data_IF_909239547808
#
_entry.id   IF_909239547808
#
_cell.length_a   1.000
_cell.length_b   1.000
_cell.length_c   1.000
_cell.angle_alpha   90.00
_cell.angle_beta   90.00
_cell.angle_gamma   90.00
#
_symmetry.space_group_name_H-M   'P 1'
#
loop_
_entity.id
_entity.type
_entity.pdbx_description
1 polymer ?
#
# COMPACT_ATOMS: atom_id res chain seq x y z
N UNK A 1 -14.11 -1.05 -0.53
CA UNK A 1 -13.21 -1.03 -2.51
C UNK A 1 -12.88 -2.70 -2.79
N UNK A 2 -13.21 -3.19 -3.51
CA UNK A 2 -12.97 -4.23 -4.29
C UNK A 2 -11.98 -3.98 -5.08
N UNK A 3 -10.60 -4.92 -5.42
CA UNK A 3 -9.41 -3.97 -6.32
C UNK A 3 -9.20 -6.29 -6.84
N UNK A 4 -9.21 -6.11 -8.32
CA UNK A 4 -8.87 -7.31 -8.67
C UNK A 4 -7.27 -6.89 -9.28
N UNK A 5 -6.22 -8.06 -8.69
CA UNK A 5 -5.14 -8.39 -9.64
C UNK A 5 -4.73 -9.62 -9.87
N UNK A 6 -4.00 -9.74 -10.69
CA UNK A 6 -3.65 -11.00 -11.27
C UNK A 6 -2.44 -11.72 -10.48
N UNK A 7 -2.82 -13.06 -10.13
CA UNK A 7 -1.43 -13.92 -8.98
C UNK A 7 -0.36 -13.81 -9.75
N UNK A 8 0.48 -13.52 -9.47
CA UNK A 8 1.85 -14.16 -9.39
C UNK A 8 2.47 -15.56 -9.16
N UNK A 9 1.48 -16.18 -8.76
CA UNK A 9 1.60 -17.68 -8.28
C UNK A 9 1.11 -18.47 -9.47
N UNK A 10 -0.07 -18.14 -10.27
CA UNK A 10 -1.18 -18.91 -10.88
C UNK A 10 -1.55 -18.10 -12.35
N UNK A 11 -1.82 -16.99 -12.33
CA UNK A 11 -1.65 -15.86 -13.23
C UNK A 11 -3.55 -15.83 -13.07
N UNK A 12 -4.00 -16.52 -12.20
CA UNK A 12 -5.48 -16.01 -11.75
C UNK A 12 -5.92 -14.75 -11.36
N UNK A 13 -7.01 -14.09 -11.50
CA UNK A 13 -7.91 -13.00 -11.06
C UNK A 13 -8.02 -13.47 -9.76
N UNK A 14 -7.40 -12.84 -8.73
CA UNK A 14 -7.70 -12.81 -7.40
C UNK A 14 -8.38 -11.55 -6.84
N UNK A 15 -9.11 -11.52 -5.90
CA UNK A 15 -9.98 -9.93 -5.47
C UNK A 15 -9.10 -9.73 -4.21
N UNK A 16 -8.92 -8.64 -3.42
CA UNK A 16 -8.82 -7.92 -2.18
C UNK A 16 -9.82 -7.11 -1.95
N UNK A 17 -10.14 -7.08 -0.26
CA UNK A 17 -10.86 -6.38 -0.42
C UNK A 17 -10.74 -5.12 0.91
N UNK A 18 -10.35 -3.82 0.44
CA UNK A 18 -10.01 -3.12 1.10
C UNK A 18 -10.89 -1.79 1.28
N UNK A 19 -10.49 -1.20 3.18
CA UNK A 19 -11.21 -0.61 3.92
C UNK A 19 -10.37 0.54 4.23
N UNK A 20 -11.10 1.42 4.79
CA UNK A 20 -10.19 2.67 5.66
C UNK A 20 -11.57 3.79 6.10
N UNK A 21 -11.54 2.70 7.21
CA UNK A 21 -12.81 2.87 7.87
C UNK A 21 -12.53 3.60 9.31
N UNK A 22 -12.69 5.02 9.62
CA UNK A 22 -12.23 5.55 10.98
C UNK A 22 -13.05 5.09 12.21
N UNK A 23 -14.16 4.66 12.18
CA UNK A 23 -15.15 3.77 12.78
C UNK A 23 -15.26 2.18 12.58
N UNK A 24 -14.24 1.03 13.10
CA UNK A 24 -14.53 0.00 12.33
C UNK A 24 -14.80 -1.13 14.19
N UNK A 25 -15.68 -1.18 14.60
CA UNK A 25 -15.79 -1.61 16.20
C UNK A 25 -15.27 -0.63 16.84
N UNK A 26 -15.29 0.52 17.09
CA UNK A 26 -14.52 1.85 17.86
C UNK A 26 -13.01 2.26 17.50
N UNK A 27 -12.58 1.12 16.37
CA UNK A 27 -11.35 1.19 16.66
C UNK A 27 -10.70 1.85 14.64
N UNK A 28 -9.86 2.58 14.41
CA UNK A 28 -9.79 3.10 13.44
C UNK A 28 -9.01 1.76 12.29
N UNK A 29 -9.67 1.69 11.31
CA UNK A 29 -9.03 0.54 10.60
C UNK A 29 -8.64 1.30 8.92
N UNK A 30 -7.38 1.19 8.20
CA UNK A 30 -6.59 1.48 7.44
C UNK A 30 -5.87 0.43 7.08
N UNK A 31 -6.70 -0.05 5.80
CA UNK A 31 -5.25 -1.31 5.20
C UNK A 31 -4.18 -0.82 4.39
N UNK A 32 -3.33 -1.13 3.98
CA UNK A 32 -2.35 -0.59 3.35
C UNK A 32 -2.31 -1.95 1.80
N UNK A 33 -1.54 -1.26 1.25
CA UNK A 33 -1.52 -0.96 -0.35
C UNK A 33 -0.04 -1.06 -0.92
N UNK A 34 -0.46 -1.84 -2.41
CA UNK A 34 1.13 -1.29 -3.33
C UNK A 34 -0.10 -0.74 -4.38
N UNK A 35 0.81 0.49 -4.75
CA UNK A 35 0.49 1.45 -5.47
C UNK A 35 1.49 1.76 -7.20
N UNK A 36 1.37 1.49 -7.97
CA UNK A 36 1.90 1.91 -9.22
C UNK A 36 1.77 3.51 -8.98
N UNK A 37 2.99 4.15 -9.25
CA UNK A 37 3.26 5.66 -8.98
C UNK A 37 4.40 6.26 -10.26
N UNK A 38 4.79 7.23 -10.79
CA UNK A 38 6.34 8.02 -11.43
C UNK A 38 6.79 7.88 -10.50
N UNK A 39 7.82 7.99 -10.83
CA UNK A 39 9.09 8.88 -9.99
C UNK A 39 9.55 10.67 -10.96
N UNK A 40 10.70 10.77 -10.93
CA UNK A 40 10.72 12.02 -11.31
C UNK A 40 11.11 12.12 -12.83
N UNK A 41 11.37 10.75 -13.34
CA UNK A 41 11.91 10.78 -14.62
C UNK A 41 10.71 9.81 -15.33
N UNK A 42 9.36 9.76 -15.20
CA UNK A 42 8.52 9.05 -15.59
C UNK A 42 8.27 7.27 -15.72
N UNK A 43 9.57 6.85 -14.86
CA UNK A 43 9.76 5.78 -14.37
C UNK A 43 8.44 4.86 -13.78
N UNK A 44 8.01 4.05 -13.95
CA UNK A 44 6.62 3.45 -13.24
C UNK A 44 7.19 2.70 -12.70
N UNK A 45 7.11 2.94 -11.07
CA UNK A 45 7.89 2.59 -9.88
C UNK A 45 6.35 2.27 -8.71
N UNK A 46 6.57 1.39 -7.61
CA UNK A 46 5.88 0.68 -7.09
C UNK A 46 6.25 0.67 -5.32
N UNK A 47 5.04 1.40 -4.03
CA UNK A 47 5.68 1.85 -3.04
C UNK A 47 4.33 0.83 -2.53
N UNK A 48 4.17 1.32 -1.51
CA UNK A 48 3.67 0.45 -0.21
C UNK A 48 3.04 2.18 0.31
N UNK A 49 1.52 1.93 0.75
CA UNK A 49 1.37 2.70 1.19
C UNK A 49 0.11 2.66 2.12
N UNK A 50 -0.72 3.37 2.85
CA UNK A 50 -1.49 3.48 3.35
C UNK A 50 -3.14 3.99 3.07
N UNK A 51 -4.02 3.40 3.36
CA UNK A 51 -5.48 3.90 2.61
C UNK A 51 -6.04 4.95 3.36
N UNK A 52 -6.28 5.89 3.75
CA UNK A 52 -7.10 6.76 4.73
C UNK A 52 -8.64 7.18 4.53
N UNK A 53 -8.54 7.64 3.12
CA UNK A 53 -9.80 7.89 2.76
C UNK A 53 -10.06 7.63 1.14
N UNK A 54 -10.79 7.26 0.71
CA UNK A 54 -11.55 7.30 -0.58
C UNK A 54 -12.93 7.94 -0.79
N UNK A 55 -12.58 8.52 -2.03
CA UNK A 55 -14.34 9.86 -2.41
C UNK A 55 -14.23 9.27 -3.83
N UNK A 56 -15.39 10.32 -4.34
CA UNK A 56 -15.84 9.97 -5.76
C UNK A 56 -15.80 11.45 -5.97
N UNK A 57 -15.36 12.38 -6.93
CA UNK A 57 -15.05 13.09 -7.55
C UNK A 57 -16.19 13.18 -8.78
N UNK A 58 -17.26 14.42 -8.81
CA UNK A 58 -17.85 14.07 -10.05
C UNK A 58 -17.67 15.43 -10.86
N UNK A 59 -17.31 16.08 -11.75
CA UNK A 59 -17.15 16.98 -12.70
C UNK A 59 -18.59 17.06 -13.78
N UNK A 60 -18.96 18.47 -13.20
CA UNK A 60 -20.10 18.84 -13.93
C UNK A 60 -19.73 19.22 -15.21
N UNK A 61 -20.33 18.46 -15.49
CA UNK A 61 -20.54 18.18 -17.53
C UNK A 61 -19.85 17.13 -17.96
N UNK A 62 -19.15 16.12 -17.25
CA UNK A 62 -18.30 14.98 -17.59
C UNK A 62 -19.02 13.79 -16.86
N UNK A 63 -19.53 12.49 -17.86
CA UNK A 63 -20.56 11.50 -17.06
C UNK A 63 -19.52 10.52 -16.45
N UNK A 64 -18.23 10.32 -16.31
CA UNK A 64 -16.83 9.97 -15.96
C UNK A 64 -16.68 10.09 -14.89
N UNK A 65 -16.96 9.78 -13.69
CA UNK A 65 -16.81 10.09 -12.18
C UNK A 65 -15.36 9.81 -11.60
N UNK A 66 -13.98 10.87 -11.09
CA UNK A 66 -12.84 10.24 -10.70
C UNK A 66 -13.16 9.46 -9.43
N UNK A 67 -12.32 8.53 -9.32
CA UNK A 67 -12.37 7.67 -8.11
C UNK A 67 -10.82 8.22 -7.41
N UNK A 68 -10.84 8.53 -6.23
CA UNK A 68 -9.75 9.12 -6.23
C UNK A 68 -9.64 8.39 -4.64
N UNK A 69 -8.15 8.50 -3.97
CA UNK A 69 -8.17 7.93 -2.65
C UNK A 69 -6.86 8.87 -2.04
N UNK A 70 -7.08 9.73 -1.05
CA UNK A 70 -5.59 9.88 -0.24
C UNK A 70 -5.36 8.63 0.60
N UNK A 71 -3.66 9.00 0.29
CA UNK A 71 -2.97 7.91 0.68
C UNK A 71 -1.69 8.76 1.45
N UNK A 72 -1.25 7.72 2.67
CA UNK A 72 -0.31 7.71 3.20
C UNK A 72 0.86 7.07 2.59
N UNK A 73 1.94 7.61 1.91
CA UNK A 73 3.12 6.70 1.29
C UNK A 73 4.14 6.34 2.29
N UNK A 74 4.72 5.01 2.14
CA UNK A 74 5.54 4.27 3.47
C UNK A 74 6.66 3.78 2.37
N UNK A 75 7.73 4.96 1.94
CA UNK A 75 8.82 4.73 1.13
C UNK A 75 9.70 6.09 1.73
N UNK A 76 9.39 6.24 2.85
CA UNK A 76 10.46 7.21 3.92
C UNK A 76 11.70 6.45 3.80
N UNK A 77 12.98 7.26 4.23
CA UNK A 77 14.04 6.36 4.66
C UNK A 77 13.78 5.32 5.24
N UNK A 78 14.36 4.62 6.03
CA UNK A 78 14.18 3.75 7.25
C UNK A 78 16.02 3.94 7.34
N UNK A 79 16.22 3.86 9.03
CA UNK A 79 17.71 3.93 9.34
C UNK A 79 18.68 2.83 8.80
N UNK A 80 19.63 3.09 9.55
CA UNK A 80 20.66 1.31 8.68
C UNK A 80 19.98 0.46 9.28
N UNK A 81 19.74 -0.57 8.01
CA UNK A 81 18.66 -2.00 8.65
C UNK A 81 19.88 -2.77 9.48
N UNK A 82 19.11 -3.01 10.46
CA UNK A 82 19.47 -3.89 11.54
C UNK A 82 20.05 -5.23 10.94
N UNK A 83 21.39 -6.27 10.96
CA UNK A 83 21.17 -7.27 11.15
C UNK A 83 20.48 -8.28 11.18
N UNK A 84 19.69 -8.29 11.76
CA UNK A 84 18.65 -9.05 12.43
C UNK A 84 17.63 -8.97 11.15
N UNK A 85 16.81 -7.61 10.94
CA UNK A 85 16.09 -7.67 9.50
C UNK A 85 16.16 -8.08 8.08
N UNK A 86 18.15 -8.19 7.98
CA UNK A 86 18.62 -8.75 6.76
C UNK A 86 19.22 -10.39 6.94
N UNK A 87 19.20 -10.86 8.15
CA UNK A 87 19.33 -12.65 8.09
C UNK A 87 17.62 -13.16 8.70
N UNK A 88 16.96 -12.52 8.95
CA UNK A 88 15.36 -12.48 8.60
C UNK A 88 15.01 -12.39 7.78
N UNK A 89 15.10 -11.73 6.68
CA UNK A 89 14.80 -11.76 5.49
C UNK A 89 13.40 -10.26 5.07
N UNK A 90 13.70 -9.28 6.57
CA UNK A 90 12.43 -8.44 6.85
C UNK A 90 12.40 -7.05 5.65
N UNK A 91 10.83 -7.30 5.04
CA UNK A 91 11.06 -5.83 4.35
C UNK A 91 10.39 -4.77 5.40
N UNK A 92 11.14 -3.79 5.88
CA UNK A 92 10.86 -2.56 6.80
C UNK A 92 10.52 -1.65 5.99
N UNK A 93 9.69 -0.92 6.21
CA UNK A 93 8.65 -0.02 5.58
C UNK A 93 8.40 1.69 7.02
N UNK A 94 9.05 2.73 6.24
CA UNK A 94 8.61 3.72 7.48
C UNK A 94 7.21 4.58 6.70
N UNK A 95 6.45 4.87 7.11
CA UNK A 95 5.28 5.67 7.07
C UNK A 95 6.32 7.60 6.73
N UNK A 96 5.78 8.56 5.19
CA UNK A 96 5.98 9.48 5.55
C UNK A 96 5.13 10.23 6.61
N UNK A 97 5.27 11.43 6.67
CA UNK A 97 4.55 12.53 7.91
C UNK A 97 2.69 11.88 7.66
N UNK A 98 2.31 12.45 8.29
CA UNK A 98 0.50 12.75 7.52
C UNK A 98 0.68 13.96 6.89
N UNK A 99 1.09 15.03 7.45
CA UNK A 99 1.07 16.10 6.35
C UNK A 99 1.29 16.06 4.59
N UNK A 100 2.20 14.52 4.47
CA UNK A 100 2.47 14.20 3.47
C UNK A 100 1.92 13.00 2.56
N UNK A 101 0.76 13.38 2.88
CA UNK A 101 -0.30 12.48 2.26
C UNK A 101 -1.01 12.91 1.10
N UNK A 102 -1.07 11.88 0.31
CA UNK A 102 -1.35 12.53 -1.16
C UNK A 102 -2.46 11.89 -1.89
N UNK A 103 -3.28 12.35 -3.08
CA UNK A 103 -4.36 11.89 -3.82
C UNK A 103 -4.01 11.17 -4.52
N UNK A 104 -4.20 9.96 -4.93
CA UNK A 104 -4.31 9.32 -6.07
C UNK A 104 -5.12 8.65 -6.90
N UNK A 105 -5.43 8.38 -7.89
CA UNK A 105 -6.16 7.53 -8.70
C UNK A 105 -6.53 6.13 -7.79
N UNK A 106 -7.67 5.78 -7.19
CA UNK A 106 -7.93 4.42 -7.08
C UNK A 106 -7.55 3.34 -8.17
N UNK A 107 -7.86 3.46 -9.30
CA UNK A 107 -6.81 2.84 -10.53
C UNK A 107 -5.64 2.36 -10.01
N UNK A 108 -4.54 3.50 -9.72
CA UNK A 108 -3.34 2.87 -9.24
C UNK A 108 -2.65 2.00 -7.82
N UNK A 109 -4.21 1.62 -7.40
CA UNK A 109 -4.17 0.51 -6.04
C UNK A 109 -3.61 -0.70 -7.31
N UNK A 110 -2.50 -1.33 -7.07
CA UNK A 110 -2.57 -2.89 -7.55
C UNK A 110 -3.21 -3.44 -6.54
N UNK A 111 -2.81 -4.18 -5.54
CA UNK A 111 -3.33 -5.03 -4.29
C UNK A 111 -3.41 -4.20 -2.97
N UNK A 112 -3.70 -5.49 -1.92
CA UNK A 112 -3.75 -5.03 -0.89
C UNK A 112 -2.47 -5.82 -0.53
N UNK A 113 -2.09 -5.00 0.75
CA UNK A 113 -0.54 -5.18 1.56
C UNK A 113 -1.13 -5.87 2.69
N UNK A 114 -0.68 -6.92 3.36
CA UNK A 114 -0.73 -6.75 5.16
C UNK A 114 0.67 -6.27 5.72
N UNK A 115 0.94 -5.47 6.12
CA UNK A 115 1.62 -4.89 7.07
C UNK A 115 1.76 -4.93 8.53
N UNK A 116 2.55 -4.63 9.58
CA UNK A 116 2.52 -5.04 10.75
C UNK A 116 3.46 -4.06 11.27
N UNK A 117 2.71 -2.99 11.86
CA UNK A 117 3.35 -2.35 12.66
C UNK A 117 5.01 -3.15 13.49
N UNK A 118 6.24 -2.12 13.67
CA UNK A 118 7.30 -2.09 14.53
C UNK A 118 6.90 -1.88 16.21
N UNK A 119 6.89 -2.47 16.89
CA UNK A 119 6.55 -1.85 18.40
C UNK A 119 7.51 -1.23 18.91
N UNK A 120 8.94 -1.30 18.67
CA UNK A 120 9.58 -0.28 18.84
C UNK A 120 10.00 1.12 18.22
N UNK A 121 10.02 1.04 16.96
CA UNK A 121 9.68 2.32 16.01
C UNK A 121 8.71 2.56 15.36
N UNK A 122 8.14 3.83 16.13
CA UNK A 122 6.68 4.45 15.48
C UNK A 122 6.51 4.90 14.17
N UNK A 123 6.29 4.32 13.71
CA UNK A 123 5.81 4.80 12.12
C UNK A 123 6.52 3.69 10.99
N UNK A 124 7.44 2.83 11.89
CA UNK A 124 8.01 1.88 10.64
C UNK A 124 7.35 0.40 10.81
N UNK A 125 6.83 -0.03 9.68
CA UNK A 125 6.15 -1.70 9.29
C UNK A 125 6.63 -1.92 8.96
N UNK A 126 6.57 -3.50 8.84
CA UNK A 126 6.64 -4.93 8.21
C UNK A 126 5.82 -5.21 7.19
N UNK A 127 6.35 -5.99 5.87
CA UNK A 127 5.74 -7.01 5.23
C UNK A 127 5.23 -8.16 5.65
N UNK A 128 4.51 -8.23 5.66
CA UNK A 128 3.97 -9.59 6.03
C UNK A 128 3.59 -10.41 4.43
N UNK A 129 5.09 -11.44 4.09
CA UNK A 129 4.95 -12.00 3.02
C UNK A 129 4.92 -13.45 2.60
N UNK A 130 4.59 -14.16 4.13
CA UNK A 130 4.91 -15.59 3.63
C UNK A 130 3.86 -16.28 4.25
N UNK A 131 2.30 -15.00 4.40
CA UNK A 131 1.07 -15.90 4.25
C UNK A 131 0.22 -15.46 3.59
N UNK A 132 1.29 -14.95 2.06
CA UNK A 132 0.20 -15.17 0.88
C UNK A 132 1.12 -15.39 -0.05
N UNK A 133 1.06 -16.82 -0.48
CA UNK A 133 2.08 -16.74 -1.84
C UNK A 133 2.66 -15.81 -3.07
N UNK A 134 1.01 -15.14 -3.26
CA UNK A 134 1.66 -14.45 -4.16
C UNK A 134 2.99 -12.94 -3.97
N UNK A 135 2.24 -12.54 -2.50
CA UNK A 135 2.88 -11.37 -1.66
C UNK A 135 4.54 -12.03 -1.48
N UNK A 136 4.88 -12.95 -1.36
CA UNK A 136 6.56 -13.44 -1.68
C UNK A 136 7.25 -13.90 -2.72
N UNK A 137 6.47 -13.89 -4.28
CA UNK A 137 6.87 -13.80 -5.33
C UNK A 137 7.02 -12.00 -5.77
N UNK A 138 6.27 -11.35 -4.96
CA UNK A 138 5.63 -10.28 -5.48
C UNK A 138 7.12 -9.00 -4.81
N UNK A 139 7.12 -9.74 -3.47
CA UNK A 139 8.32 -8.52 -2.61
C UNK A 139 9.41 -8.98 -3.06
N UNK A 140 9.59 -10.47 -3.56
CA UNK A 140 11.22 -10.87 -3.96
C UNK A 140 11.42 -9.89 -5.82
N UNK A 141 10.57 -9.20 -6.41
CA UNK A 141 10.54 -8.39 -7.30
C UNK A 141 11.02 -6.87 -7.23
N UNK A 142 10.60 -6.47 -5.63
CA UNK A 142 10.45 -5.47 -5.37
C UNK A 142 11.32 -4.90 -4.05
N UNK A 143 12.13 -5.90 -3.42
CA UNK A 143 12.66 -5.58 -2.47
C UNK A 143 14.14 -6.13 -2.79
#
# INVERSE_FOLDING_TARGET
LKVNYESAVDWRLATDYLRCNPSFHGNQRYDCVLISTQDRHGNITHIFARLLMMFRYVLNGNQDPLDLTLVQPMDAPTGNQCVLDHDLSFTRLRTRPAARSEFISLRSVIRGALLVPDFRHVGDFFLVDYVDGDWFLRAKQLC
#
